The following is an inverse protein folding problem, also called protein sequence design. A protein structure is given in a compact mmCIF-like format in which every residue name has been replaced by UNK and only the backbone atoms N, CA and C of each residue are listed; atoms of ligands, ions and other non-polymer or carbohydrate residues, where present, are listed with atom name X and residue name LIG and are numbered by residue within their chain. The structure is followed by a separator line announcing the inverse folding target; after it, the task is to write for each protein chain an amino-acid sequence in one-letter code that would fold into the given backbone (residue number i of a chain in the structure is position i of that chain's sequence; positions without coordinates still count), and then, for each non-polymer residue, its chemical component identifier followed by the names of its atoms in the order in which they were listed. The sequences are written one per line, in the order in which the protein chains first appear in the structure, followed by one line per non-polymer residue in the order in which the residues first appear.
data_IF_472988084737
#
_entry.id   IF_472988084737
#
_cell.length_a   1.000
_cell.length_b   1.000
_cell.length_c   1.000
_cell.angle_alpha   90.00
_cell.angle_beta   90.00
_cell.angle_gamma   90.00
#
_symmetry.space_group_name_H-M   'P 1'
#
loop_
_entity.id
_entity.type
_entity.pdbx_description
1 polymer ?
#
# COMPACT_ATOMS: atom_id res chain seq x y z
N UNK A 1 20.03 -59.48 2.63
CA UNK A 1 19.61 -58.14 2.14
C UNK A 1 18.25 -58.28 1.71
N UNK A 2 17.79 -57.76 2.65
CA UNK A 2 16.46 -57.33 2.20
C UNK A 2 15.99 -56.33 1.66
N UNK A 3 15.65 -56.68 0.19
CA UNK A 3 15.15 -55.16 -0.71
C UNK A 3 14.04 -54.10 -0.07
N UNK A 4 14.71 -53.56 0.59
CA UNK A 4 13.77 -51.98 0.98
C UNK A 4 13.34 -51.71 -0.24
N UNK A 5 12.19 -51.26 -0.86
CA UNK A 5 11.36 -50.92 -1.70
C UNK A 5 11.24 -49.48 -1.16
N UNK A 6 11.25 -48.39 -1.45
CA UNK A 6 10.43 -47.11 -0.74
C UNK A 6 9.20 -47.26 -0.99
N UNK A 7 8.49 -47.63 -0.42
CA UNK A 7 6.80 -47.76 -1.00
C UNK A 7 6.25 -46.65 -0.24
N UNK A 8 6.43 -45.71 0.52
CA UNK A 8 5.11 -44.57 0.91
C UNK A 8 6.40 -43.13 0.61
N UNK A 9 5.43 -42.38 -0.16
CA UNK A 9 6.39 -41.07 0.13
C UNK A 9 4.68 -40.17 0.45
N UNK A 10 5.47 -39.05 1.27
CA UNK A 10 4.69 -37.97 1.90
C UNK A 10 4.82 -36.71 1.62
N UNK A 11 4.03 -35.89 0.48
CA UNK A 11 4.45 -34.41 0.74
C UNK A 11 3.52 -33.64 1.14
N UNK A 12 4.18 -32.67 1.49
CA UNK A 12 3.95 -31.25 2.43
C UNK A 12 3.90 -30.24 1.28
N UNK A 13 2.77 -29.00 1.24
CA UNK A 13 3.44 -27.99 0.83
C UNK A 13 3.62 -26.69 1.80
N UNK A 14 4.38 -25.99 1.71
CA UNK A 14 4.70 -24.58 2.48
C UNK A 14 4.88 -23.50 1.57
N UNK A 15 4.31 -22.19 2.39
CA UNK A 15 5.03 -21.10 1.82
C UNK A 15 6.80 -21.03 1.81
N UNK A 16 7.33 -19.71 1.65
CA UNK A 16 8.45 -19.44 1.91
C UNK A 16 8.90 -19.05 3.64
N UNK A 17 7.77 -19.08 4.21
CA UNK A 17 8.21 -18.93 5.36
C UNK A 17 7.88 -20.57 6.38
N UNK A 18 7.45 -21.51 5.38
CA UNK A 18 7.54 -22.44 6.22
C UNK A 18 5.86 -23.00 6.75
N UNK A 19 4.84 -22.39 6.28
CA UNK A 19 3.99 -22.30 7.17
C UNK A 19 2.60 -23.21 5.38
N UNK A 20 2.28 -24.56 6.42
CA UNK A 20 1.28 -25.00 5.43
C UNK A 20 0.25 -23.89 4.91
N UNK A 21 -0.09 -23.56 3.70
CA UNK A 21 -0.89 -22.54 3.00
C UNK A 21 -2.01 -22.91 1.60
N UNK A 22 -2.97 -22.46 1.54
CA UNK A 22 -3.49 -22.41 0.41
C UNK A 22 -2.77 -21.18 -0.22
N UNK A 23 -2.44 -21.43 -1.97
CA UNK A 23 -1.73 -20.44 -2.64
C UNK A 23 -2.23 -19.07 -3.41
N UNK A 24 -1.46 -17.95 -3.31
CA UNK A 24 -2.09 -16.84 -4.42
C UNK A 24 -0.98 -17.00 -5.34
N UNK A 25 -1.30 -16.57 -6.36
CA UNK A 25 -0.68 -16.34 -7.82
C UNK A 25 0.30 -15.42 -7.29
N UNK A 26 1.48 -16.01 -8.17
CA UNK A 26 3.20 -15.01 -7.81
C UNK A 26 4.38 -15.22 -6.85
N UNK A 27 3.59 -16.35 -5.66
CA UNK A 27 3.76 -16.60 -4.67
C UNK A 27 5.10 -17.65 -5.00
N UNK A 28 6.02 -17.67 -4.41
CA UNK A 28 6.84 -19.26 -4.26
C UNK A 28 6.30 -20.41 -3.06
N UNK A 29 6.53 -21.46 -3.72
CA UNK A 29 6.08 -22.06 -2.75
C UNK A 29 6.86 -23.39 -2.73
N UNK A 30 7.32 -23.74 -1.35
CA UNK A 30 8.16 -24.93 -0.88
C UNK A 30 7.63 -26.54 -0.60
N UNK A 31 7.55 -26.86 -0.98
CA UNK A 31 7.68 -28.58 -1.10
C UNK A 31 8.37 -29.36 -0.35
N UNK A 32 8.18 -29.99 0.48
CA UNK A 32 8.97 -31.48 1.31
C UNK A 32 8.11 -32.21 1.02
N UNK A 33 9.34 -33.48 0.61
CA UNK A 33 8.65 -34.84 0.41
C UNK A 33 9.53 -36.07 1.43
N UNK A 34 8.67 -36.63 2.23
CA UNK A 34 9.63 -37.94 3.03
C UNK A 34 9.02 -39.20 2.53
N UNK A 35 10.43 -40.11 2.18
CA UNK A 35 10.26 -41.52 1.91
C UNK A 35 9.96 -42.19 3.18
N UNK A 36 9.40 -43.48 3.27
CA UNK A 36 9.27 -44.57 3.75
C UNK A 36 9.67 -46.16 3.19
N UNK A 37 11.01 -46.41 3.64
CA UNK A 37 11.67 -46.27 4.99
C UNK A 37 12.90 -44.50 4.06
N UNK A 38 12.81 -43.84 5.40
CA UNK A 38 13.63 -42.77 4.92
C UNK A 38 14.85 -42.73 4.54
N UNK A 39 15.66 -42.29 3.56
CA UNK A 39 17.13 -42.10 2.81
C UNK A 39 17.19 -41.99 1.71
N UNK A 40 16.09 -42.15 1.24
CA UNK A 40 15.51 -41.87 -0.70
C UNK A 40 14.77 -41.05 -0.60
N UNK A 41 15.07 -39.50 -0.12
CA UNK A 41 14.66 -38.57 -0.60
C UNK A 41 15.67 -37.62 -1.72
N UNK A 42 16.62 -37.95 -1.53
CA UNK A 42 17.98 -36.93 -2.52
C UNK A 42 17.00 -37.97 -4.29
N UNK A 43 16.46 -38.82 -4.00
CA UNK A 43 16.08 -40.06 -5.50
C UNK A 43 14.34 -39.33 -5.68
N UNK A 44 13.84 -38.53 -5.32
CA UNK A 44 12.37 -38.10 -5.47
C UNK A 44 12.85 -37.26 -6.43
N UNK A 45 12.05 -37.38 -7.76
CA UNK A 45 11.50 -36.58 -8.89
C UNK A 45 10.45 -36.01 -8.57
N UNK A 46 10.58 -34.84 -8.75
CA UNK A 46 9.29 -33.86 -8.83
C UNK A 46 8.47 -33.40 -10.15
N UNK A 47 7.14 -33.04 -10.11
CA UNK A 47 6.69 -32.25 -11.31
C UNK A 47 5.34 -31.38 -10.73
N UNK A 48 5.25 -29.90 -11.28
CA UNK A 48 4.36 -29.32 -10.07
C UNK A 48 3.51 -28.36 -11.25
N UNK A 49 4.33 -28.61 -12.70
CA UNK A 49 3.29 -27.10 -13.41
C UNK A 49 3.28 -25.97 -13.03
N UNK A 50 4.36 -25.22 -12.25
CA UNK A 50 4.87 -24.04 -12.20
C UNK A 50 6.22 -23.82 -12.70
N UNK A 51 7.24 -22.70 -12.35
CA UNK A 51 8.13 -22.62 -13.06
C UNK A 51 8.93 -22.59 -11.51
N UNK A 52 9.79 -23.43 -11.99
CA UNK A 52 10.23 -24.06 -12.58
C UNK A 52 9.14 -25.67 -12.55
N UNK A 53 9.27 -25.94 -13.70
CA UNK A 53 8.26 -27.08 -13.83
C UNK A 53 8.33 -28.72 -13.07
N UNK A 54 9.36 -28.54 -12.85
CA UNK A 54 9.97 -30.42 -12.44
C UNK A 54 11.31 -29.77 -11.50
N UNK A 55 12.14 -30.63 -10.67
CA UNK A 55 13.08 -30.92 -9.74
C UNK A 55 13.22 -31.85 -9.47
N UNK A 56 14.41 -32.09 -7.70
CA UNK A 56 14.91 -33.06 -7.86
C UNK A 56 15.07 -33.10 -5.76
N UNK A 57 14.76 -34.34 -5.22
CA UNK A 57 15.56 -34.01 -4.16
C UNK A 57 14.34 -34.17 -2.75
N UNK A 58 14.41 -33.70 -1.69
CA UNK A 58 14.01 -33.81 -0.74
C UNK A 58 12.71 -32.07 -0.44
N UNK A 59 13.18 -31.74 -1.16
CA UNK A 59 12.40 -30.18 -1.47
C UNK A 59 12.45 -29.88 -2.68
N UNK A 60 11.39 -29.15 -3.01
CA UNK A 60 10.95 -28.63 -4.31
C UNK A 60 10.86 -27.35 -4.40
N UNK A 61 11.04 -26.06 -4.66
CA UNK A 61 10.46 -24.54 -5.31
C UNK A 61 10.00 -24.37 -6.40
N UNK A 62 8.68 -24.25 -6.68
CA UNK A 62 8.04 -23.55 -7.31
C UNK A 62 7.06 -22.63 -7.24
N UNK A 63 6.69 -21.94 -8.56
CA UNK A 63 5.85 -20.58 -8.72
C UNK A 63 4.64 -21.12 -9.71
N UNK A 64 3.54 -19.99 -9.48
CA UNK A 64 2.24 -20.14 -10.24
C UNK A 64 2.15 -18.71 -10.58
N UNK A 65 2.35 -18.42 -11.57
CA UNK A 65 1.66 -16.62 -12.16
C UNK A 65 0.27 -16.78 -12.55
N UNK A 66 -0.77 -18.10 -12.60
CA UNK A 66 -2.02 -17.55 -12.88
C UNK A 66 -3.03 -18.43 -11.53
N UNK A 67 -3.92 -17.90 -11.13
CA UNK A 67 -5.19 -18.84 -10.79
C UNK A 67 -5.75 -19.93 -11.21
N UNK A 68 -5.57 -21.30 -10.29
CA UNK A 68 -6.22 -22.28 -11.06
C UNK A 68 -6.01 -23.40 -9.99
N UNK A 69 -6.44 -24.69 -10.34
CA UNK A 69 -6.04 -26.17 -9.66
C UNK A 69 -4.84 -26.79 -10.13
N UNK A 70 -4.08 -27.31 -9.04
CA UNK A 70 -2.64 -27.29 -9.81
C UNK A 70 -2.31 -28.77 -8.95
N UNK A 71 -2.14 -29.91 -9.13
CA UNK A 71 -1.16 -31.04 -8.93
C UNK A 71 0.24 -30.85 -8.71
N UNK A 72 0.53 -30.91 -7.72
CA UNK A 72 1.98 -31.30 -7.07
C UNK A 72 2.29 -32.74 -6.87
N UNK A 73 3.73 -33.70 -7.41
CA UNK A 73 3.69 -34.76 -7.52
C UNK A 73 5.05 -35.16 -7.35
N UNK A 74 5.54 -36.07 -5.97
CA UNK A 74 6.72 -36.34 -5.79
C UNK A 74 6.79 -37.94 -6.11
N UNK A 75 7.68 -38.74 -6.94
CA UNK A 75 7.99 -39.83 -7.29
C UNK A 75 7.15 -40.19 -9.06
N UNK A 76 7.75 -41.00 -9.17
CA UNK A 76 7.55 -41.91 -10.91
C UNK A 76 5.88 -41.96 -11.05
N UNK A 77 6.06 -41.63 -12.44
CA UNK A 77 4.87 -41.13 -13.31
C UNK A 77 3.22 -41.87 -12.97
N UNK A 78 3.31 -43.35 -12.20
CA UNK A 78 2.68 -44.11 -12.14
C UNK A 78 2.17 -44.57 -10.67
N UNK A 79 1.47 -44.92 -10.06
CA UNK A 79 0.87 -45.47 -8.66
C UNK A 79 0.05 -47.04 -9.85
N UNK A 80 0.93 -47.97 -9.76
CA UNK A 80 0.45 -49.59 -10.51
C UNK A 80 -1.00 -49.27 -9.76
N UNK A 81 -2.20 -49.45 -10.53
CA UNK A 81 -3.69 -49.43 -9.60
C UNK A 81 -3.37 -51.28 -9.17
N UNK A 82 -2.93 -51.93 -9.42
CA UNK A 82 -2.63 -53.69 -8.90
C UNK A 82 -1.95 -53.98 -7.52
N UNK A 83 -2.00 -52.54 -6.31
CA UNK A 83 -1.92 -53.34 -4.95
C UNK A 83 -3.07 -52.71 -4.74
N UNK A 84 -3.79 -53.90 -3.95
CA UNK A 84 -4.87 -53.58 -2.99
C UNK A 84 -4.75 -52.69 -1.76
N UNK A 85 -4.80 -52.08 -1.70
CA UNK A 85 -5.15 -50.76 -0.30
C UNK A 85 -4.97 -52.16 0.75
N UNK A 86 -3.88 -52.12 1.39
CA UNK A 86 -4.12 -52.71 2.52
C UNK A 86 -4.08 -51.81 3.49
N UNK A 87 -5.22 -50.87 4.01
CA UNK A 87 -5.39 -50.36 5.45
C UNK A 87 -4.81 -49.90 6.65
N UNK A 88 -3.25 -48.50 5.42
CA UNK A 88 -2.94 -48.04 6.26
C UNK A 88 -2.20 -46.60 5.19
N UNK A 89 -3.08 -45.82 5.23
CA UNK A 89 -2.46 -44.54 4.08
C UNK A 89 -2.10 -44.64 2.63
N UNK A 90 -3.36 -44.00 1.80
CA UNK A 90 -2.83 -43.82 0.55
C UNK A 90 -1.51 -43.42 0.28
N UNK A 91 -0.61 -43.84 -0.99
CA UNK A 91 0.41 -43.04 -1.14
C UNK A 91 0.31 -41.69 -1.74
N UNK A 92 0.18 -40.70 -0.40
CA UNK A 92 0.11 -39.22 -0.83
C UNK A 92 1.25 -38.63 -1.78
N UNK A 93 1.43 -39.17 -2.79
CA UNK A 93 2.66 -38.81 -3.11
C UNK A 93 2.25 -37.63 -4.53
N UNK A 94 1.31 -37.18 -4.49
CA UNK A 94 0.36 -36.55 -4.97
C UNK A 94 -0.37 -35.32 -3.94
N UNK A 95 -0.44 -34.23 -4.87
CA UNK A 95 -0.84 -33.04 -3.56
C UNK A 95 -1.73 -32.30 -4.75
N UNK A 96 -3.51 -32.01 -4.29
CA UNK A 96 -3.64 -31.23 -4.92
C UNK A 96 -4.33 -29.80 -4.57
N UNK A 97 -4.19 -28.71 -5.01
CA UNK A 97 -4.14 -27.58 -4.40
C UNK A 97 -4.49 -26.56 -4.99
N UNK A 98 -5.46 -25.34 -4.77
CA UNK A 98 -5.94 -24.07 -5.65
C UNK A 98 -4.77 -23.15 -5.03
N UNK A 99 -4.83 -22.02 -6.35
CA UNK A 99 -4.18 -21.17 -6.27
C UNK A 99 -5.31 -19.77 -6.88
N UNK A 100 -5.59 -18.79 -5.45
CA UNK A 100 -5.98 -17.81 -5.80
C UNK A 100 -5.87 -16.64 -5.95
N UNK A 101 -6.48 -16.29 -7.09
CA UNK A 101 -6.26 -14.75 -7.78
C UNK A 101 -6.76 -13.38 -7.10
N UNK A 102 -5.91 -12.79 -7.02
CA UNK A 102 -6.80 -10.83 -6.64
C UNK A 102 -7.96 -10.88 -7.43
N UNK A 103 -8.84 -10.06 -7.69
CA UNK A 103 -10.07 -10.33 -8.10
C UNK A 103 -9.89 -8.60 -8.73
N UNK A 104 -9.90 -7.97 -7.77
CA UNK A 104 -9.99 -6.25 -7.53
C UNK A 104 -9.42 -6.01 -5.95
N UNK A 105 -8.80 -4.72 -6.52
CA UNK A 105 -8.17 -3.85 -5.12
C UNK A 105 -9.11 -2.67 -5.39
N UNK A 106 -9.96 -2.39 -3.81
CA UNK A 106 -10.28 -0.90 -4.25
C UNK A 106 -9.90 -0.17 -2.71
N UNK A 107 -9.45 1.18 -2.90
CA UNK A 107 -9.72 2.13 -1.80
C UNK A 107 -10.85 2.88 -0.95
N UNK A 108 -10.62 2.88 0.31
CA UNK A 108 -11.57 3.92 0.89
C UNK A 108 -10.71 5.04 1.61
N UNK A 109 -11.18 6.14 1.80
CA UNK A 109 -10.51 7.31 2.48
C UNK A 109 -11.75 8.47 2.67
N UNK A 110 -11.43 9.26 3.73
CA UNK A 110 -12.76 10.04 4.40
C UNK A 110 -12.52 11.05 3.29
N UNK A 111 -11.27 11.80 2.88
CA UNK A 111 -10.92 12.73 2.08
C UNK A 111 -11.21 12.82 0.50
N UNK A 112 -11.79 11.64 0.05
CA UNK A 112 -12.15 11.19 -1.51
C UNK A 112 -10.99 10.56 -2.20
N UNK A 113 -11.14 10.39 -3.10
CA UNK A 113 -9.77 8.97 -3.90
C UNK A 113 -8.24 9.24 -3.89
N UNK A 114 -8.02 11.01 -3.26
CA UNK A 114 -6.74 11.45 -3.21
C UNK A 114 -5.80 10.91 -2.13
N UNK A 115 -4.26 10.78 -1.66
CA UNK A 115 -3.77 10.58 -1.05
C UNK A 115 -3.26 11.59 -0.25
N UNK A 116 -3.63 11.05 0.80
CA UNK A 116 -3.57 12.66 2.40
C UNK A 116 -2.29 12.36 2.81
N UNK A 117 -1.60 12.93 3.16
CA UNK A 117 -0.29 12.36 4.32
C UNK A 117 -0.71 12.85 5.55
N UNK A 118 -0.47 11.84 6.42
CA UNK A 118 -0.76 11.34 8.02
C UNK A 118 -2.60 11.10 7.91
N UNK A 119 -3.17 11.06 6.99
CA UNK A 119 -4.59 10.16 7.05
C UNK A 119 -4.05 8.79 6.48
N UNK A 120 -4.94 8.14 7.23
CA UNK A 120 -4.83 6.88 7.26
C UNK A 120 -6.24 6.41 5.78
N UNK A 121 -5.53 5.22 4.85
CA UNK A 121 -6.20 5.18 3.78
C UNK A 121 -6.28 3.33 3.98
N UNK A 122 -7.81 2.97 3.41
CA UNK A 122 -7.79 1.97 3.68
C UNK A 122 -7.82 0.93 2.43
N UNK A 123 -7.29 0.27 2.29
CA UNK A 123 -7.63 -0.53 0.52
C UNK A 123 -8.11 -1.97 1.00
N UNK A 124 -8.93 -2.62 0.48
CA UNK A 124 -9.76 -3.85 0.40
C UNK A 124 -9.58 -4.85 -0.93
N UNK A 125 -9.20 -5.93 -0.55
CA UNK A 125 -8.76 -6.60 -1.72
C UNK A 125 -10.22 -7.72 -2.13
N UNK A 126 -10.30 -8.10 -3.23
CA UNK A 126 -10.82 -9.38 -3.31
C UNK A 126 -10.55 -10.29 -4.05
N UNK A 127 -10.85 -11.87 -3.84
CA UNK A 127 -10.17 -13.33 -4.36
C UNK A 127 -10.88 -13.53 -5.31
N UNK A 128 -10.19 -14.29 -6.40
CA UNK A 128 -11.37 -15.33 -7.15
C UNK A 128 -10.27 -16.93 -7.36
N UNK A 129 -10.99 -17.34 -6.47
CA UNK A 129 -12.81 -17.81 -5.90
C UNK A 129 -12.86 -16.72 -4.53
N UNK A 130 -13.68 -16.32 -4.14
CA UNK A 130 -13.90 -15.80 -3.20
C UNK A 130 -13.69 -16.86 -2.22
N UNK A 131 -13.41 -15.88 -0.80
CA UNK A 131 -13.03 -16.62 0.52
C UNK A 131 -11.58 -16.80 0.78
N UNK A 132 -10.71 -16.35 0.33
CA UNK A 132 -9.33 -16.38 0.49
C UNK A 132 -8.87 -15.05 1.03
N UNK A 133 -9.55 -13.98 1.38
CA UNK A 133 -9.60 -12.49 1.47
C UNK A 133 -8.71 -12.20 3.01
N UNK A 134 -9.24 -13.67 3.81
CA UNK A 134 -8.28 -13.54 4.84
C UNK A 134 -6.44 -13.82 4.71
N UNK A 135 -6.30 -13.98 3.60
CA UNK A 135 -4.71 -14.52 3.47
C UNK A 135 -3.93 -13.73 2.67
N UNK A 136 -4.57 -12.59 2.03
CA UNK A 136 -4.07 -11.62 1.11
C UNK A 136 -3.09 -11.33 1.75
N UNK A 137 -1.74 -11.14 1.17
CA UNK A 137 -0.75 -10.36 1.89
C UNK A 137 -0.70 -8.86 1.46
N UNK A 138 -0.41 -7.63 2.18
CA UNK A 138 -0.03 -6.68 1.84
C UNK A 138 1.16 -5.66 1.86
N UNK A 139 1.68 -5.24 0.89
CA UNK A 139 2.96 -4.54 0.66
C UNK A 139 2.92 -3.34 0.32
N UNK A 140 3.44 -2.04 0.79
CA UNK A 140 3.36 -1.01 0.34
C UNK A 140 4.69 -0.49 0.18
N UNK A 141 4.69 -0.06 -1.13
CA UNK A 141 6.14 0.28 -1.86
C UNK A 141 5.72 2.27 -1.94
N UNK A 142 7.04 2.69 -1.84
CA UNK A 142 7.24 4.47 -1.55
C UNK A 142 8.23 4.73 -2.25
N UNK A 143 8.70 5.71 -2.46
CA UNK A 143 10.16 6.30 -2.91
C UNK A 143 11.10 6.16 -2.65
N UNK A 144 12.31 5.97 -2.99
CA UNK A 144 13.27 5.13 -2.36
C UNK A 144 14.37 5.57 -1.31
N UNK A 145 14.02 5.41 -0.29
CA UNK A 145 14.69 5.95 0.54
C UNK A 145 15.91 4.66 1.21
N UNK A 146 17.09 5.30 1.18
CA UNK A 146 17.96 4.16 1.79
C UNK A 146 17.32 3.33 3.46
N UNK A 147 16.20 3.67 3.69
CA UNK A 147 16.43 3.00 4.98
C UNK A 147 14.77 2.43 5.18
N UNK A 148 13.83 2.34 4.16
CA UNK A 148 12.29 2.00 4.22
C UNK A 148 11.71 2.26 3.75
N UNK A 149 10.39 2.27 4.02
CA UNK A 149 9.37 2.89 3.46
C UNK A 149 8.99 4.33 4.24
N UNK A 150 7.56 5.49 3.08
CA UNK A 150 7.38 6.21 4.04
C UNK A 150 5.39 5.96 4.79
N UNK A 151 5.33 4.62 4.85
CA UNK A 151 4.16 4.18 5.27
C UNK A 151 4.43 3.42 6.55
N UNK A 152 3.00 3.27 7.50
CA UNK A 152 2.53 2.89 8.83
C UNK A 152 1.19 2.16 8.31
N UNK A 153 1.11 0.83 8.84
CA UNK A 153 2.23 0.08 8.42
C UNK A 153 2.70 -0.32 6.86
N UNK A 154 3.53 -0.88 6.65
CA UNK A 154 4.48 -1.08 5.56
C UNK A 154 4.01 -2.31 5.09
N UNK A 155 3.35 -3.66 5.71
CA UNK A 155 2.88 -4.73 4.96
C UNK A 155 1.54 -5.21 5.97
N UNK A 156 0.90 -5.84 5.84
CA UNK A 156 -0.14 -6.58 6.37
C UNK A 156 -0.96 -7.72 5.72
N UNK A 157 -1.89 -8.28 6.73
CA UNK A 157 -2.23 -9.52 5.95
C UNK A 157 -3.93 -9.45 6.42
N UNK A 158 -4.78 -9.85 5.29
CA UNK A 158 -6.38 -10.08 5.38
C UNK A 158 -6.84 -9.38 4.60
N UNK A 159 -8.22 -9.06 4.60
CA UNK A 159 -8.94 -8.71 3.96
C UNK A 159 -8.94 -7.14 3.27
N UNK A 160 -8.23 -6.41 4.61
CA UNK A 160 -7.77 -4.95 4.45
C UNK A 160 -6.78 -4.54 4.83
N UNK A 161 -5.78 -3.25 4.08
CA UNK A 161 -4.80 -3.11 4.63
C UNK A 161 -4.77 -1.48 5.33
N UNK A 162 -4.97 -1.25 6.40
CA UNK A 162 -5.06 0.56 6.40
C UNK A 162 -3.81 0.94 7.07
N UNK A 163 -3.17 2.29 5.97
CA UNK A 163 -1.99 2.30 6.39
C UNK A 163 -2.25 4.23 5.93
N UNK A 164 -1.39 4.41 6.89
CA UNK A 164 -0.65 6.17 6.35
C UNK A 164 0.54 6.91 5.92
N UNK A 165 0.60 7.21 4.85
CA UNK A 165 1.58 7.78 4.22
C UNK A 165 2.45 9.37 4.94
N UNK A 166 3.72 9.28 5.02
CA UNK A 166 4.00 10.67 6.01
C UNK A 166 5.03 11.07 4.36
N UNK A 167 5.53 12.54 4.47
CA UNK A 167 6.58 13.04 3.67
C UNK A 167 7.46 12.89 4.52
N UNK A 168 8.39 13.10 3.49
CA UNK A 168 9.71 12.83 3.69
C UNK A 168 10.87 13.80 3.20
N UNK A 169 11.46 14.34 3.88
CA UNK A 169 12.31 15.55 3.53
C UNK A 169 12.04 16.07 2.07
N UNK A 170 11.26 17.15 2.38
CA UNK A 170 11.31 18.58 1.28
C UNK A 170 11.21 18.19 -0.48
N UNK A 171 10.78 16.60 -0.36
CA UNK A 171 10.97 16.32 -1.93
C UNK A 171 9.28 16.64 -1.89
N UNK A 172 8.80 17.48 -3.43
CA UNK A 172 7.76 18.13 -3.74
C UNK A 172 6.99 16.55 -4.79
N UNK A 173 7.82 15.20 -4.91
CA UNK A 173 7.33 14.64 -5.45
C UNK A 173 6.96 13.15 -4.56
N UNK A 174 6.08 13.05 -4.72
CA UNK A 174 5.71 11.20 -3.59
C UNK A 174 5.06 9.97 -4.81
N UNK A 175 5.86 9.08 -4.55
CA UNK A 175 5.34 7.77 -5.77
C UNK A 175 4.93 6.61 -4.21
N UNK A 176 3.62 6.25 -4.03
CA UNK A 176 3.68 5.09 -3.26
C UNK A 176 3.06 3.82 -4.48
N UNK A 177 2.90 2.78 -3.99
CA UNK A 177 2.43 2.09 -4.87
C UNK A 177 2.21 0.71 -3.47
N UNK A 178 0.82 0.63 -3.62
CA UNK A 178 0.24 -0.45 -2.60
C UNK A 178 -0.08 -1.72 -3.06
N UNK A 179 0.35 -3.01 -2.53
CA UNK A 179 0.14 -4.29 -3.57
C UNK A 179 -0.83 -5.24 -2.77
N UNK A 180 -1.49 -5.92 -3.25
CA UNK A 180 -1.98 -7.37 -2.65
C UNK A 180 -1.70 -8.37 -3.42
N UNK A 181 -0.62 -8.99 -2.56
CA UNK A 181 0.11 -10.40 -3.98
C UNK A 181 0.82 -9.12 -4.80
N UNK A 182 0.51 -9.61 -5.98
CA UNK A 182 1.22 -9.35 -6.96
C UNK A 182 0.17 -8.18 -8.12
N UNK A 183 -0.52 -7.56 -7.45
CA UNK A 183 -1.94 -6.91 -7.91
C UNK A 183 -1.17 -5.31 -6.92
N UNK A 184 -1.37 -4.90 -7.94
CA UNK A 184 -1.18 -3.02 -7.71
C UNK A 184 -2.77 -2.26 -7.90
N UNK A 185 -2.38 -1.36 -6.71
CA UNK A 185 -3.75 -0.79 -6.17
C UNK A 185 -3.63 0.87 -6.44
N UNK A 186 -2.69 1.01 -6.57
CA UNK A 186 -2.47 2.46 -6.95
C UNK A 186 -1.67 2.91 -8.29
N UNK A 187 -1.96 3.77 -9.06
CA UNK A 187 -1.94 4.16 -10.29
C UNK A 187 -0.66 5.07 -9.96
N UNK A 188 0.46 5.50 -10.67
CA UNK A 188 1.18 6.48 -10.67
C UNK A 188 0.35 8.04 -10.61
N UNK A 189 -0.25 8.11 -11.40
CA UNK A 189 -1.01 9.41 -11.15
C UNK A 189 -1.78 10.25 -9.97
N UNK A 190 -1.69 9.23 -8.70
CA UNK A 190 -2.35 9.53 -7.77
C UNK A 190 -1.48 10.47 -6.29
N UNK A 191 -0.53 11.03 -6.89
CA UNK A 191 0.62 11.64 -6.20
C UNK A 191 -0.84 12.83 -5.70
N UNK A 192 -0.28 12.88 -3.96
CA UNK A 192 -0.91 13.85 -3.53
C UNK A 192 -1.03 15.13 -4.08
N UNK A 193 -2.29 15.79 -3.74
CA UNK A 193 -2.11 16.76 -4.02
C UNK A 193 -1.38 17.69 -3.23
N UNK A 194 -0.46 18.77 -3.89
CA UNK A 194 0.96 19.44 -3.22
C UNK A 194 0.45 20.26 -1.93
N UNK A 195 0.37 20.27 -1.12
CA UNK A 195 -0.32 21.00 0.18
C UNK A 195 -0.33 22.38 0.22
N UNK A 196 0.03 22.88 -0.60
CA UNK A 196 -0.78 24.41 -1.20
C UNK A 196 -1.87 24.63 -0.95
N UNK A 197 -2.01 25.50 0.30
CA UNK A 197 -2.97 26.66 0.38
C UNK A 197 -3.16 27.74 -0.57
N UNK A 198 -4.29 27.19 -1.80
CA UNK A 198 -4.90 28.75 -2.12
C UNK A 198 -5.67 30.01 -1.11
N UNK A 199 -4.41 30.85 -1.19
CA UNK A 199 -4.93 32.31 -0.80
C UNK A 199 -5.44 32.96 -1.85
N UNK A 200 -7.13 33.33 -1.45
CA UNK A 200 -7.34 34.64 -1.96
C UNK A 200 -7.25 35.79 -1.25
N UNK A 201 -6.21 36.68 -1.69
CA UNK A 201 -6.35 38.02 -1.45
C UNK A 201 -7.65 38.74 -1.99
N UNK A 202 -8.61 39.75 -0.82
CA UNK A 202 -9.38 40.78 -0.96
C UNK A 202 -8.54 42.23 -0.78
N UNK A 203 -8.73 43.30 -1.50
CA UNK A 203 -8.40 44.57 -1.21
C UNK A 203 -10.13 45.06 -1.77
N UNK A 204 -10.20 45.89 -0.15
CA UNK A 204 -11.37 46.85 -0.53
C UNK A 204 -11.30 48.20 -0.35
N UNK A 205 -11.26 49.06 -0.81
CA UNK A 205 -11.25 50.29 -0.94
C UNK A 205 -12.50 51.45 0.03
N UNK A 206 -12.26 51.75 1.12
CA UNK A 206 -13.64 51.87 2.07
C UNK A 206 -13.54 53.54 1.62
N UNK A 207 -13.09 54.25 0.45
CA UNK A 207 -13.12 55.41 0.32
C UNK A 207 -14.81 55.84 -0.86
N UNK A 208 -15.40 56.88 -0.65
CA UNK A 208 -16.56 56.86 -1.34
C UNK A 208 -16.39 57.42 -2.54
N UNK A 209 -15.09 57.94 -2.88
CA UNK A 209 -14.32 58.80 -4.03
C UNK A 209 -13.62 57.96 -4.77
N UNK A 210 -13.40 57.07 -4.38
CA UNK A 210 -12.36 55.95 -5.31
C UNK A 210 -12.19 54.96 -5.12
N UNK A 211 -13.05 54.50 -6.57
CA UNK A 211 -13.32 52.70 -7.12
C UNK A 211 -12.17 52.09 -7.26
N UNK A 212 -11.24 51.63 -6.64
CA UNK A 212 -9.97 50.72 -7.05
C UNK A 212 -10.86 49.17 -7.80
N UNK A 213 -10.37 49.06 -8.79
CA UNK A 213 -10.41 47.98 -9.71
C UNK A 213 -10.07 46.94 -9.20
N UNK A 214 -10.84 46.23 -9.07
CA UNK A 214 -10.60 44.74 -8.29
C UNK A 214 -9.62 44.07 -8.79
N UNK A 215 -8.41 43.93 -8.43
CA UNK A 215 -7.09 43.62 -8.67
C UNK A 215 -7.67 41.59 -9.20
N UNK A 216 -7.40 41.26 -10.00
CA UNK A 216 -7.72 39.45 -10.23
C UNK A 216 -6.81 38.98 -9.09
N UNK A 217 -7.64 38.37 -8.71
CA UNK A 217 -7.13 37.18 -7.43
C UNK A 217 -5.84 36.67 -8.21
N UNK A 218 -4.87 37.04 -7.78
CA UNK A 218 -3.12 36.70 -7.71
C UNK A 218 -3.25 35.46 -6.71
N UNK A 219 -3.19 33.93 -7.42
CA UNK A 219 -2.94 32.72 -6.21
C UNK A 219 -1.23 32.76 -6.26
N UNK A 220 -1.16 32.87 -4.70
CA UNK A 220 0.56 32.81 -4.69
C UNK A 220 1.58 31.62 -3.90
N UNK A 221 1.82 30.89 -4.60
CA UNK A 221 2.47 29.74 -3.96
C UNK A 221 3.58 29.82 -2.31
N UNK A 222 3.47 29.33 -1.72
CA UNK A 222 3.99 29.41 -0.45
C UNK A 222 4.27 28.15 0.76
N UNK A 223 5.13 27.67 1.16
CA UNK A 223 5.45 26.57 1.99
C UNK A 223 4.62 26.54 2.92
N UNK A 224 4.25 25.53 3.63
CA UNK A 224 3.68 25.86 4.85
C UNK A 224 4.84 26.33 5.90
N UNK A 225 4.34 27.32 7.35
CA UNK A 225 4.95 28.10 7.97
C UNK A 225 5.83 28.95 7.20
N UNK A 226 5.61 29.54 6.36
CA UNK A 226 6.43 30.52 5.52
C UNK A 226 5.57 31.94 5.86
N UNK A 227 6.69 32.66 6.88
CA UNK A 227 6.02 34.01 6.58
C UNK A 227 5.51 34.65 5.70
N UNK A 228 4.41 35.11 5.54
CA UNK A 228 4.57 35.79 4.16
C UNK A 228 4.64 37.32 4.50
N UNK A 229 5.16 38.19 3.65
CA UNK A 229 5.27 39.75 4.07
C UNK A 229 3.95 40.14 2.60
N UNK A 230 2.91 40.68 3.50
CA UNK A 230 2.17 41.32 2.31
C UNK A 230 2.55 43.18 1.80
N UNK A 231 2.32 43.45 0.27
CA UNK A 231 2.42 44.87 0.49
C UNK A 231 1.23 45.32 -0.81
N UNK A 232 0.47 46.61 0.48
CA UNK A 232 -0.35 46.84 -0.25
C UNK A 232 0.23 48.35 -0.98
N UNK A 233 -0.20 48.50 -2.20
CA UNK A 233 0.27 50.02 -2.54
C UNK A 233 -0.63 50.80 -3.48
N UNK A 234 -0.80 52.11 -2.99
CA UNK A 234 -1.76 53.29 -3.60
C UNK A 234 -0.89 54.02 -4.42
N UNK A 235 -1.36 54.70 -5.93
CA UNK A 235 -1.41 55.85 -6.38
C UNK A 235 -1.86 57.00 -5.38
N UNK A 236 -2.83 57.15 -4.63
CA UNK A 236 -3.20 57.91 -4.39
C UNK A 236 -3.30 57.69 -2.78
N UNK A 237 -3.02 59.02 -2.03
CA UNK A 237 -3.16 58.96 -0.60
C UNK A 237 -4.51 58.16 0.09
N UNK A 238 -4.44 57.29 0.74
CA UNK A 238 -5.16 56.63 1.62
C UNK A 238 -5.52 56.55 3.10
N UNK A 239 -6.10 57.11 4.06
CA UNK A 239 -6.29 57.11 5.44
C UNK A 239 -6.08 56.15 6.07
N UNK A 240 -6.54 54.80 5.57
CA UNK A 240 -6.04 53.47 6.37
C UNK A 240 -5.97 52.30 5.48
N UNK A 241 -5.59 51.62 5.65
CA UNK A 241 -5.53 50.29 5.38
C UNK A 241 -6.08 49.45 5.94
N UNK A 242 -6.93 48.28 5.78
CA UNK A 242 -7.29 47.19 6.54
C UNK A 242 -7.32 45.80 5.84
N UNK A 243 -6.52 45.33 6.70
CA UNK A 243 -6.01 43.54 6.80
C UNK A 243 -7.22 42.51 7.57
N UNK A 244 -7.30 41.52 7.07
CA UNK A 244 -7.85 40.71 7.45
C UNK A 244 -7.10 38.78 7.43
N UNK A 245 -6.95 38.67 8.82
CA UNK A 245 -6.05 37.70 8.81
C UNK A 245 -4.45 37.17 8.84
N UNK A 246 -4.25 39.25 8.72
CA UNK A 246 -2.44 39.20 8.45
C UNK A 246 -2.23 40.58 9.79
N UNK A 247 -1.40 40.25 10.53
CA UNK A 247 -0.98 41.41 11.34
C UNK A 247 -0.06 42.74 10.72
N UNK A 248 -0.72 43.91 10.06
CA UNK A 248 -0.07 45.12 10.53
C UNK A 248 1.63 45.22 10.71
N UNK A 249 2.81 45.33 9.60
CA UNK A 249 3.93 45.98 10.27
C UNK A 249 4.38 47.46 10.25
N UNK A 250 3.71 48.11 9.01
CA UNK A 250 4.05 49.01 8.63
C UNK A 250 3.09 49.81 7.77
N UNK A 251 3.02 51.32 7.87
CA UNK A 251 2.00 51.83 7.00
C UNK A 251 2.49 53.27 6.68
N UNK A 252 2.23 53.60 5.80
CA UNK A 252 2.05 55.63 5.38
C UNK A 252 0.58 55.71 4.37
N UNK A 253 0.65 57.14 3.75
CA UNK A 253 -0.45 58.12 3.07
C UNK A 253 -0.55 56.59 2.01
N UNK A 254 0.49 56.10 1.12
CA UNK A 254 0.18 55.51 0.06
C UNK A 254 0.44 54.03 0.01
N UNK A 255 1.08 53.58 1.53
CA UNK A 255 1.51 52.31 1.11
C UNK A 255 1.22 51.54 2.44
N UNK A 256 1.21 50.24 2.54
CA UNK A 256 0.73 49.36 3.95
C UNK A 256 1.54 47.84 3.87
N UNK A 257 2.17 47.49 4.66
CA UNK A 257 2.98 46.00 4.40
C UNK A 257 2.30 45.22 6.02
N UNK A 258 2.04 44.25 5.84
CA UNK A 258 1.60 43.30 6.87
C UNK A 258 2.19 41.86 6.46
N UNK A 259 1.92 41.13 7.71
CA UNK A 259 2.38 39.82 7.75
C UNK A 259 1.50 38.62 8.02
N UNK A 260 1.10 37.59 7.51
CA UNK A 260 1.02 36.60 7.46
C UNK A 260 1.36 35.61 8.24
N UNK A 261 1.66 34.83 9.21
CA UNK A 261 2.11 33.02 9.06
C UNK A 261 0.17 32.51 8.81
N UNK A 262 0.87 31.37 8.02
CA UNK A 262 0.20 30.77 7.88
C UNK A 262 0.32 29.38 8.66
N UNK A 263 -0.72 29.54 9.77
CA UNK A 263 -1.00 28.30 11.09
C UNK A 263 -1.74 27.58 10.35
N UNK A 264 -1.60 26.16 10.66
CA UNK A 264 -2.31 24.90 10.47
C UNK A 264 -4.00 25.49 10.73
N UNK A 265 -4.81 24.98 10.50
CA UNK A 265 -5.81 25.15 10.34
C UNK A 265 -6.75 24.51 12.20
N UNK A 266 -7.53 25.27 12.97
CA UNK A 266 -7.43 25.13 14.21
C UNK A 266 -8.00 23.59 14.87
N UNK A 267 -7.19 23.30 16.25
CA UNK A 267 -7.39 21.96 16.42
C UNK A 267 -9.12 22.45 17.11
N UNK A 268 -9.68 21.50 16.55
CA UNK A 268 -11.14 21.29 17.64
C UNK A 268 -10.90 20.34 18.85
N UNK A 269 -10.26 21.69 19.87
CA UNK A 269 -10.18 21.04 21.10
C UNK A 269 -10.15 22.36 21.94
N UNK A 270 -11.95 22.45 22.03
CA UNK A 270 -12.61 23.63 23.09
C UNK A 270 -13.53 23.22 23.25
N UNK A 271 -14.13 22.20 23.85
CA UNK A 271 -15.42 21.47 24.18
C UNK A 271 -15.07 21.75 25.82
N UNK A 272 -15.45 22.54 26.53
CA UNK A 272 -15.61 22.47 27.96
C UNK A 272 -14.46 23.24 29.12
N UNK A 273 -14.77 24.06 29.25
CA UNK A 273 -14.89 24.54 30.99
C UNK A 273 -15.74 26.08 30.78
N UNK A 274 -17.10 25.98 31.01
CA UNK A 274 -17.70 27.10 32.06
C UNK A 274 -18.30 26.19 33.14
N UNK A 275 -17.48 26.70 34.75
CA UNK A 275 -17.89 26.00 36.01
C UNK A 275 -18.68 26.84 36.33
N UNK A 276 -19.56 25.84 37.44
CA UNK A 276 -20.31 26.72 38.85
C UNK A 276 -21.74 27.42 38.54
#
# INVERSE_FOLDING_TARGET
MTGDDARDIEVIVTDPTGTPIIGHAGKVFVCHAKTVPSGYEPLIEWTGGGSPASGHGAAFSTSYLSKGSYTMRAGPASPSETRKSVKTGAARSTVKFEIYGISSISRESSYGQIVWYGYPITFRATTDPPGYEGDVPWRVDTHDHAWGTASDPETGKGPTLTTTFRSLDGTDRFWAQVYAGAAEALDERDEPPDPRLELTLYLQSLSPFTKIPRAAPQALTVPRGTEVTLLAASNLPVDHFLWTGAEEISHDRTSSTARVLLAAGPDQSSAGNTDA
#
